data_IF_320725596845
#
_entry.id   IF_320725596845
#
_cell.length_a   1.000
_cell.length_b   1.000
_cell.length_c   1.000
_cell.angle_alpha   90.00
_cell.angle_beta   90.00
_cell.angle_gamma   90.00
#
_symmetry.space_group_name_H-M   'P 1'
#
loop_
_entity.id
_entity.type
_entity.pdbx_description
1 polymer ?
#
# COMPACT_ATOMS: atom_id res chain seq x y z
N UNK A 1 7.17 19.23 -6.15
CA UNK A 1 8.54 18.90 -6.32
C UNK A 1 8.69 18.16 -7.65
N UNK A 2 9.90 17.93 -8.06
CA UNK A 2 9.61 16.98 -9.45
C UNK A 2 10.97 15.67 -8.96
N UNK A 3 10.86 14.65 -8.96
CA UNK A 3 11.45 13.26 -8.71
C UNK A 3 12.39 13.32 -9.66
N UNK A 4 13.20 12.77 -9.64
CA UNK A 4 14.56 12.39 -10.32
C UNK A 4 15.02 11.06 -10.72
N UNK A 5 14.48 10.53 -9.24
CA UNK A 5 14.95 9.09 -9.08
C UNK A 5 13.84 8.48 -8.27
N UNK A 6 13.54 6.90 -9.19
CA UNK A 6 12.23 6.56 -8.44
C UNK A 6 12.71 4.76 -8.89
N UNK A 7 11.98 4.21 -7.95
CA UNK A 7 12.32 2.36 -7.80
C UNK A 7 11.40 2.07 -9.26
N UNK A 8 11.73 1.10 -9.91
CA UNK A 8 10.73 0.77 -11.16
C UNK A 8 11.18 1.45 -12.86
N UNK A 9 11.51 2.45 -13.03
CA UNK A 9 11.62 3.64 -13.97
C UNK A 9 12.92 3.25 -14.68
N UNK A 10 13.84 2.86 -13.90
CA UNK A 10 15.38 2.11 -14.22
C UNK A 10 15.73 1.00 -13.76
N UNK A 11 15.93 0.29 -14.85
CA UNK A 11 16.81 -0.93 -14.44
C UNK A 11 17.91 -1.25 -13.52
N UNK A 12 18.67 0.11 -13.13
CA UNK A 12 19.49 0.68 -12.12
C UNK A 12 18.95 1.81 -11.65
N UNK A 13 19.23 1.71 -10.20
CA UNK A 13 19.04 3.28 -9.61
C UNK A 13 20.12 3.71 -8.78
N UNK A 14 20.63 4.67 -8.95
CA UNK A 14 21.69 5.08 -7.87
C UNK A 14 21.08 5.68 -6.53
N UNK A 15 21.46 5.01 -5.56
CA UNK A 15 21.42 5.12 -4.37
C UNK A 15 22.46 5.75 -2.91
N UNK A 16 21.64 6.87 -2.54
CA UNK A 16 22.61 7.19 -1.14
C UNK A 16 22.66 7.03 -0.50
N UNK A 17 23.97 6.20 0.34
CA UNK A 17 23.89 5.51 1.54
C UNK A 17 24.78 6.65 2.47
N UNK A 18 24.34 6.54 3.74
CA UNK A 18 25.05 7.25 5.26
C UNK A 18 25.02 6.33 6.27
N UNK A 19 26.48 6.25 7.43
CA UNK A 19 26.64 5.70 8.48
C UNK A 19 26.34 6.26 9.16
N UNK A 20 25.70 6.44 10.08
CA UNK A 20 25.89 7.45 11.51
C UNK A 20 25.75 6.45 12.59
N UNK A 21 26.51 6.69 13.82
CA UNK A 21 26.94 5.87 15.02
C UNK A 21 25.96 6.65 16.12
N UNK A 22 25.02 5.85 16.12
CA UNK A 22 24.05 6.15 17.11
C UNK A 22 24.29 6.27 18.66
N UNK A 23 24.14 7.98 19.30
CA UNK A 23 24.19 7.98 20.72
C UNK A 23 23.14 8.18 21.77
N UNK A 24 23.41 7.78 22.90
CA UNK A 24 22.56 7.82 23.77
C UNK A 24 21.53 8.59 23.32
N UNK A 25 20.47 8.91 23.70
CA UNK A 25 19.59 10.18 23.37
C UNK A 25 19.16 10.50 22.15
N UNK A 26 19.83 9.97 21.11
CA UNK A 26 19.42 10.50 19.91
C UNK A 26 18.07 9.81 19.58
N UNK A 27 17.44 10.95 18.86
CA UNK A 27 16.03 10.56 18.29
C UNK A 27 16.57 10.63 16.41
N UNK A 28 16.22 9.75 15.86
CA UNK A 28 16.23 10.15 14.58
C UNK A 28 14.63 10.04 13.83
N UNK A 29 14.90 10.92 13.25
CA UNK A 29 13.01 11.22 12.03
C UNK A 29 13.35 10.88 10.82
N UNK A 30 12.44 9.96 10.11
CA UNK A 30 12.26 9.31 8.70
C UNK A 30 10.91 10.07 8.39
N UNK A 31 10.58 10.84 7.63
CA UNK A 31 9.01 11.34 6.76
C UNK A 31 9.26 11.25 5.17
N UNK A 32 8.17 11.07 4.46
CA UNK A 32 7.36 11.51 3.58
C UNK A 32 7.43 12.98 3.07
N UNK A 33 7.68 13.41 1.83
CA UNK A 33 7.34 14.78 1.80
C UNK A 33 5.71 15.45 1.57
N UNK A 34 5.08 14.64 2.04
CA UNK A 34 3.42 14.89 2.60
C UNK A 34 4.09 15.83 4.07
N UNK A 35 4.66 15.31 5.19
CA UNK A 35 4.79 15.89 6.11
C UNK A 35 5.75 17.26 6.12
N UNK A 36 6.97 17.40 4.79
CA UNK A 36 7.71 18.60 5.12
C UNK A 36 7.20 19.70 3.93
N UNK A 37 5.91 19.20 3.46
CA UNK A 37 5.37 20.55 2.54
C UNK A 37 4.42 21.06 3.22
N UNK A 38 4.17 20.32 4.46
CA UNK A 38 2.63 21.44 5.33
C UNK A 38 3.10 21.67 6.63
N UNK A 39 4.77 21.59 6.82
CA UNK A 39 5.08 21.50 8.57
C UNK A 39 6.53 22.02 8.34
N UNK A 40 6.89 23.50 8.42
CA UNK A 40 8.37 23.92 8.63
C UNK A 40 9.30 23.41 9.31
N UNK A 41 10.76 23.54 9.07
CA UNK A 41 11.84 22.53 10.35
C UNK A 41 11.40 23.12 11.47
N UNK A 42 10.87 24.28 11.84
CA UNK A 42 11.03 24.68 13.15
C UNK A 42 9.99 23.94 13.58
N UNK A 43 8.94 23.70 13.32
CA UNK A 43 8.15 23.19 13.50
C UNK A 43 7.75 21.49 14.02
N UNK A 44 8.81 20.82 13.32
CA UNK A 44 8.96 19.58 13.58
C UNK A 44 9.82 19.61 14.43
N UNK A 45 11.40 20.57 14.84
CA UNK A 45 12.45 20.68 16.12
C UNK A 45 10.99 20.80 17.16
N UNK A 46 10.31 21.31 17.02
CA UNK A 46 9.66 21.87 18.43
C UNK A 46 8.65 20.46 18.50
N UNK A 47 8.48 19.78 17.88
CA UNK A 47 7.54 18.56 18.49
C UNK A 47 8.88 17.32 18.89
N UNK A 48 9.72 16.82 18.10
CA UNK A 48 11.05 16.37 18.54
C UNK A 48 11.41 16.66 19.88
N UNK A 49 11.60 17.82 20.41
CA UNK A 49 11.86 18.63 21.46
C UNK A 49 11.02 18.23 22.94
N UNK A 50 10.03 17.66 22.28
CA UNK A 50 9.02 17.10 23.69
C UNK A 50 9.30 15.96 23.93
N UNK A 51 9.16 15.89 25.28
CA UNK A 51 10.31 14.35 25.47
C UNK A 51 8.66 13.29 25.91
N UNK A 52 8.31 13.45 24.83
CA UNK A 52 7.34 12.04 24.43
C UNK A 52 7.48 10.97 24.12
N UNK A 53 6.78 10.10 24.26
CA UNK A 53 7.57 8.64 23.78
C UNK A 53 6.98 8.66 22.13
N UNK A 54 8.00 8.13 21.50
CA UNK A 54 8.35 7.51 19.89
C UNK A 54 6.91 8.22 19.08
N UNK A 55 6.00 6.76 19.52
CA UNK A 55 4.81 6.90 19.12
C UNK A 55 3.80 8.09 18.99
N UNK A 56 3.97 9.04 20.31
CA UNK A 56 3.02 10.08 20.22
C UNK A 56 2.89 10.85 19.76
N UNK A 57 5.05 11.34 19.57
CA UNK A 57 5.50 12.12 18.71
C UNK A 57 5.11 12.16 17.06
N UNK A 58 5.00 10.96 16.51
CA UNK A 58 5.05 10.67 15.37
C UNK A 58 3.49 11.43 15.12
N UNK A 59 2.36 10.65 16.07
CA UNK A 59 1.07 10.62 15.83
C UNK A 59 0.90 12.31 16.02
N UNK A 60 1.74 13.00 17.06
CA UNK A 60 1.36 14.28 16.86
C UNK A 60 1.88 15.29 15.50
N UNK A 61 3.03 14.97 14.94
CA UNK A 61 3.36 15.43 14.03
C UNK A 61 2.50 15.38 12.51
N UNK A 62 1.98 14.15 12.05
CA UNK A 62 0.81 13.83 11.18
C UNK A 62 -0.48 14.29 11.85
N UNK A 63 -1.08 14.43 13.30
CA UNK A 63 -1.99 15.30 13.01
C UNK A 63 -1.92 17.27 12.64
N UNK A 64 -0.28 17.48 13.43
CA UNK A 64 -0.13 18.91 12.76
C UNK A 64 -0.05 18.92 11.11
N UNK A 65 0.21 18.27 10.70
CA UNK A 65 0.25 18.53 8.80
C UNK A 65 -0.95 17.99 8.20
N UNK A 66 -2.03 17.44 8.95
CA UNK A 66 -3.51 17.10 8.75
C UNK A 66 -4.18 18.93 9.18
N UNK A 67 -4.04 19.25 10.17
CA UNK A 67 -4.24 20.48 10.34
C UNK A 67 -3.79 21.64 9.65
N UNK A 68 -2.55 21.55 8.98
CA UNK A 68 -2.14 22.71 8.22
C UNK A 68 -2.55 22.43 6.61
N UNK A 69 -3.24 20.95 6.13
CA UNK A 69 -4.05 21.06 5.21
C UNK A 69 -4.11 19.36 4.84
N UNK A 70 -3.49 18.71 4.75
CA UNK A 70 -3.31 17.57 4.22
C UNK A 70 -3.42 17.41 3.14
N UNK A 71 -2.55 17.54 2.46
CA UNK A 71 -1.97 17.80 0.94
C UNK A 71 -2.30 16.65 0.37
N UNK A 72 -1.22 16.18 1.23
CA UNK A 72 -0.60 14.57 0.62
C UNK A 72 -0.50 13.64 1.76
N UNK A 73 -0.16 12.67 1.06
CA UNK A 73 0.20 11.05 2.47
C UNK A 73 1.69 11.37 3.35
N UNK A 74 1.24 11.55 5.02
CA UNK A 74 2.16 11.92 5.49
C UNK A 74 2.75 10.58 6.26
N UNK A 75 3.83 10.31 5.98
CA UNK A 75 4.21 9.12 6.66
C UNK A 75 5.50 9.72 7.24
N UNK A 76 5.38 8.85 8.95
CA UNK A 76 6.37 9.59 9.89
C UNK A 76 7.11 8.44 10.81
N UNK A 77 8.27 8.02 10.91
CA UNK A 77 9.16 7.19 11.64
C UNK A 77 9.64 7.77 12.84
N UNK A 78 9.83 7.37 14.22
CA UNK A 78 10.55 7.79 15.07
C UNK A 78 11.30 6.75 15.52
N UNK A 79 12.44 6.90 15.99
CA UNK A 79 13.56 6.13 16.39
C UNK A 79 14.11 6.58 17.51
N UNK A 80 14.17 6.38 18.77
CA UNK A 80 15.23 6.43 20.23
C UNK A 80 16.19 5.83 20.45
N UNK A 81 17.52 6.14 20.65
CA UNK A 81 18.23 5.58 20.76
C UNK A 81 18.21 5.30 22.53
N UNK A 82 18.09 4.30 22.65
CA UNK A 82 18.40 4.10 23.87
C UNK A 82 19.51 3.28 24.48
N UNK A 83 20.66 3.41 25.22
CA UNK A 83 21.65 2.58 26.11
C UNK A 83 21.03 2.01 27.15
N UNK A 84 20.80 0.39 27.18
CA UNK A 84 20.67 -0.18 28.45
C UNK A 84 21.87 -0.40 29.12
N UNK A 85 22.67 0.17 30.56
CA UNK A 85 23.70 -0.57 30.79
C UNK A 85 23.52 -1.97 31.64
N UNK A 86 23.69 -2.96 30.76
CA UNK A 86 24.26 -4.42 31.09
C UNK A 86 25.28 -4.62 32.39
N UNK A 87 24.32 -4.24 33.82
CA UNK A 87 24.98 -4.10 35.10
C UNK A 87 25.51 -5.72 35.05
N UNK A 88 26.90 -5.93 35.19
CA UNK A 88 27.48 -6.72 34.68
C UNK A 88 27.94 -7.80 36.12
N UNK A 89 26.66 -7.48 37.27
CA UNK A 89 27.08 -7.76 38.55
C UNK A 89 26.09 -9.36 38.98
N UNK A 90 25.38 -9.68 37.72
CA UNK A 90 24.25 -11.02 38.16
C UNK A 90 24.40 -11.60 36.46
N UNK A 91 25.31 -12.53 36.86
CA UNK A 91 25.76 -13.64 35.31
C UNK A 91 24.72 -14.51 35.86
N UNK A 92 23.74 -14.25 35.45
CA UNK A 92 23.07 -15.98 35.20
C UNK A 92 22.17 -15.31 33.73
N UNK A 93 22.42 -16.00 32.90
CA UNK A 93 22.03 -16.12 31.56
C UNK A 93 20.60 -17.09 31.84
N UNK A 94 19.73 -17.03 31.73
CA UNK A 94 18.58 -18.21 31.88
C UNK A 94 18.44 -18.30 30.23
N UNK A 95 18.36 -19.15 29.72
CA UNK A 95 17.88 -19.40 28.26
C UNK A 95 16.45 -19.00 28.22
N UNK A 96 15.61 -18.21 28.06
CA UNK A 96 13.96 -18.20 27.15
C UNK A 96 14.49 -17.21 26.03
N UNK A 97 14.87 -17.92 25.24
CA UNK A 97 14.73 -17.88 23.72
C UNK A 97 13.09 -17.70 23.27
N UNK A 98 12.67 -16.29 23.90
CA UNK A 98 11.10 -16.12 23.24
C UNK A 98 11.50 -15.81 21.99
N UNK A 99 11.31 -16.75 20.92
CA UNK A 99 10.68 -16.40 19.19
C UNK A 99 10.50 -14.49 19.41
N UNK A 100 10.92 -13.86 17.95
CA UNK A 100 10.86 -11.98 17.87
C UNK A 100 9.23 -12.51 17.83
N UNK A 101 8.04 -12.42 18.47
CA UNK A 101 6.88 -11.96 18.64
C UNK A 101 6.19 -10.68 17.82
N UNK A 102 5.81 -11.02 16.51
CA UNK A 102 5.38 -9.79 15.93
C UNK A 102 4.66 -9.00 16.91
N UNK A 103 4.78 -7.62 16.74
CA UNK A 103 4.25 -6.28 17.18
C UNK A 103 2.73 -6.99 17.43
N UNK A 104 1.73 -7.21 18.50
CA UNK A 104 0.51 -7.11 18.87
C UNK A 104 0.33 -5.52 18.74
N UNK A 105 -0.72 -5.55 18.22
CA UNK A 105 -1.06 -3.90 18.39
C UNK A 105 -2.34 -4.07 19.59
N UNK A 106 -1.68 -3.31 20.84
CA UNK A 106 -2.22 -3.46 21.84
C UNK A 106 -3.43 -2.52 21.43
N UNK A 107 -4.79 -3.07 21.52
CA UNK A 107 -6.07 -1.79 21.82
C UNK A 107 -6.08 -1.21 22.98
N UNK A 108 -6.32 -0.33 23.18
CA UNK A 108 -6.38 0.55 24.30
C UNK A 108 -7.54 -0.34 25.41
N UNK A 109 -7.38 -0.54 26.61
CA UNK A 109 -8.00 -0.87 27.79
C UNK A 109 -8.87 0.51 27.89
N UNK A 110 -10.59 0.20 27.71
CA UNK A 110 -11.51 1.16 28.98
C UNK A 110 -10.67 1.36 29.60
N UNK A 111 -11.02 2.63 30.40
CA UNK A 111 -10.42 2.99 31.30
C UNK A 111 -11.45 2.63 33.01
N UNK A 112 -11.30 1.31 33.83
CA UNK A 112 -11.61 0.95 35.01
C UNK A 112 -12.29 2.44 36.05
N UNK A 113 -13.60 3.08 35.91
CA UNK A 113 -13.84 3.98 37.23
C UNK A 113 -13.99 3.26 38.28
N UNK A 114 -13.47 3.57 39.49
CA UNK A 114 -13.50 3.56 40.58
C UNK A 114 -14.82 3.90 41.21
N UNK A 115 -16.07 3.20 41.54
CA UNK A 115 -17.01 3.15 42.59
C UNK A 115 -16.52 3.28 43.59
N UNK A 116 -16.38 4.94 44.38
CA UNK A 116 -16.04 4.57 45.83
C UNK A 116 -17.12 6.09 46.13
N UNK A 117 -17.85 5.68 46.91
CA UNK A 117 -18.66 6.36 47.67
C UNK A 117 -17.74 7.05 48.59
N UNK A 118 -17.73 9.07 48.84
CA UNK A 118 -17.31 9.27 49.50
C UNK A 118 -18.17 10.25 49.72
N UNK A 119 -19.00 10.40 50.97
CA UNK A 119 -19.84 11.75 51.55
C UNK A 119 -18.95 12.61 52.28
N UNK A 120 -19.07 13.82 51.81
CA UNK A 120 -18.43 15.28 52.75
C UNK A 120 -19.37 16.71 51.91
N UNK A 121 -18.65 17.61 52.61
CA UNK A 121 -19.83 18.27 53.57
C UNK A 121 -20.09 19.43 53.05
N UNK A 122 -21.44 20.47 53.76
CA UNK A 122 -21.93 21.38 53.54
C UNK A 122 -21.15 22.61 53.57
N UNK A 123 -20.80 23.57 52.89
CA UNK A 123 -20.82 24.96 52.81
C UNK A 123 -20.81 25.77 51.64
N UNK A 124 -21.74 27.02 51.27
CA UNK A 124 -21.69 28.26 50.64
C UNK A 124 -21.98 28.07 49.22
N UNK A 125 -22.31 28.67 49.02
CA UNK A 125 -23.07 29.46 47.62
C UNK A 125 -22.17 30.63 47.28
N UNK A 126 -21.39 30.43 45.73
CA UNK A 126 -20.73 31.44 45.00
C UNK A 126 -21.38 31.19 43.76
N UNK A 127 -21.88 32.22 42.91
CA UNK A 127 -22.63 32.12 41.70
C UNK A 127 -21.75 32.31 40.97
N UNK A 128 -21.13 30.98 40.19
CA UNK A 128 -20.72 30.99 38.57
C UNK A 128 -21.03 29.91 37.71
N UNK A 129 -21.06 30.66 36.25
CA UNK A 129 -22.43 29.82 35.26
C UNK A 129 -22.39 28.39 34.52
N UNK A 130 -22.89 27.89 34.19
CA UNK A 130 -23.08 26.51 33.94
C UNK A 130 -22.45 26.33 32.68
N UNK A 131 -20.67 25.81 33.07
CA UNK A 131 -19.57 25.38 31.56
C UNK A 131 -20.69 24.27 31.08
N UNK A 132 -20.82 24.86 30.28
CA UNK A 132 -21.96 23.65 28.88
C UNK A 132 -21.04 22.71 28.72
N UNK A 133 -21.02 21.38 28.90
CA UNK A 133 -20.05 19.98 28.66
C UNK A 133 -20.67 19.14 27.10
N UNK A 134 -19.83 20.69 26.33
CA UNK A 134 -20.25 19.68 24.68
C UNK A 134 -19.57 18.75 24.62
N UNK A 135 -20.03 17.62 24.58
CA UNK A 135 -19.44 16.01 23.72
C UNK A 135 -19.24 16.44 22.43
N UNK A 136 -18.29 16.18 21.95
CA UNK A 136 -17.68 16.74 20.84
C UNK A 136 -17.49 15.28 19.80
N UNK A 137 -17.89 14.15 20.63
CA UNK A 137 -17.86 13.20 20.01
C UNK A 137 -18.74 12.42 19.39
N UNK A 138 -20.37 13.03 19.43
CA UNK A 138 -21.69 12.72 18.23
C UNK A 138 -21.74 13.80 18.08
N UNK A 139 -21.62 15.07 17.73
CA UNK A 139 -21.97 16.26 17.21
C UNK A 139 -23.26 15.65 16.00
N UNK A 140 -24.23 15.46 15.51
CA UNK A 140 -25.17 14.58 15.05
C UNK A 140 -24.56 14.87 13.33
N UNK A 141 -23.35 14.46 12.35
CA UNK A 141 -23.64 14.59 11.41
C UNK A 141 -24.99 13.45 11.01
N UNK A 142 -25.93 14.68 10.51
CA UNK A 142 -27.29 14.32 9.95
C UNK A 142 -27.39 13.93 8.76
N UNK A 143 -26.48 12.62 8.01
CA UNK A 143 -26.61 11.66 6.70
C UNK A 143 -28.10 12.36 6.45
N UNK A 144 -27.60 13.48 5.60
CA UNK A 144 -28.81 13.74 4.56
C UNK A 144 -29.18 12.86 3.93
N UNK A 145 -30.60 12.26 3.63
CA UNK A 145 -31.18 11.45 2.63
C UNK A 145 -30.66 11.43 1.25
N UNK A 146 -29.81 13.25 0.75
CA UNK A 146 -29.57 13.35 0.01
C UNK A 146 -27.61 12.84 -0.09
N UNK A 147 -27.03 12.91 0.96
CA UNK A 147 -25.98 12.30 1.15
C UNK A 147 -25.68 10.76 0.98
N UNK A 148 -26.94 9.93 1.81
CA UNK A 148 -26.91 8.66 1.32
C UNK A 148 -26.99 7.83 -0.19
N UNK A 149 -27.65 9.23 -0.73
CA UNK A 149 -28.34 8.64 -2.20
C UNK A 149 -27.41 8.48 -3.05
N UNK A 150 -26.73 9.34 -2.89
CA UNK A 150 -25.35 10.82 -3.75
C UNK A 150 -24.24 8.77 -3.59
N UNK A 151 -23.94 8.62 -2.41
CA UNK A 151 -23.09 7.81 -1.99
C UNK A 151 -23.49 6.44 -2.41
N UNK A 152 -24.87 6.16 -2.26
CA UNK A 152 -25.33 4.97 -3.39
C UNK A 152 -25.54 4.93 -4.42
N UNK A 153 -25.41 6.03 -5.37
CA UNK A 153 -24.93 6.36 -6.70
C UNK A 153 -23.77 6.33 -6.72
N UNK A 154 -22.69 6.91 -6.11
CA UNK A 154 -21.54 6.52 -6.44
C UNK A 154 -20.95 5.05 -6.74
N UNK A 155 -21.75 4.49 -5.08
CA UNK A 155 -21.01 3.69 -5.18
C UNK A 155 -21.39 2.25 -6.54
N UNK A 156 -22.66 2.43 -6.91
CA UNK A 156 -23.48 1.95 -8.33
C UNK A 156 -22.58 2.22 -9.29
N UNK A 157 -22.62 2.96 -9.42
CA UNK A 157 -21.47 3.34 -10.95
C UNK A 157 -20.01 2.71 -10.37
N UNK A 158 -19.81 3.21 -9.27
CA UNK A 158 -18.41 2.58 -9.76
C UNK A 158 -18.32 1.21 -9.34
N UNK A 159 -19.44 0.14 -8.92
CA UNK A 159 -19.18 -1.11 -9.32
C UNK A 159 -19.77 -1.12 -11.10
N UNK A 160 -20.37 -0.56 -11.50
CA UNK A 160 -21.06 -0.61 -13.16
C UNK A 160 -19.57 -0.61 -13.67
N UNK A 161 -19.09 0.61 -12.97
CA UNK A 161 -17.43 0.78 -13.98
C UNK A 161 -16.81 -0.37 -14.13
N UNK A 162 -16.11 -1.02 -12.95
CA UNK A 162 -15.39 -2.23 -12.63
C UNK A 162 -15.66 -3.24 -13.10
N UNK A 163 -17.11 -3.64 -13.18
CA UNK A 163 -17.86 -4.67 -13.98
C UNK A 163 -17.82 -4.24 -15.30
N UNK A 164 -17.74 -3.36 -16.33
CA UNK A 164 -17.84 -2.85 -17.73
C UNK A 164 -16.11 -3.15 -18.04
N UNK A 165 -14.81 -2.65 -17.09
CA UNK A 165 -13.75 -2.77 -17.08
C UNK A 165 -13.23 -4.12 -17.30
N UNK A 166 -13.59 -4.77 -16.06
CA UNK A 166 -13.50 -6.19 -16.08
C UNK A 166 -14.18 -7.28 -17.00
N UNK A 167 -15.26 -6.78 -17.76
CA UNK A 167 -15.67 -7.81 -18.89
C UNK A 167 -14.45 -7.22 -20.06
N UNK A 168 -14.06 -5.90 -19.91
CA UNK A 168 -13.76 -5.67 -21.03
C UNK A 168 -12.58 -6.23 -21.30
N UNK A 169 -11.55 -6.25 -20.50
CA UNK A 169 -10.00 -6.83 -20.21
C UNK A 169 -10.20 -8.43 -20.72
N UNK A 170 -11.68 -9.21 -20.37
CA UNK A 170 -11.53 -10.11 -20.69
C UNK A 170 -11.96 -10.94 -21.55
N UNK A 171 -12.37 -9.40 -22.68
CA UNK A 171 -12.66 -9.73 -24.12
C UNK A 171 -11.23 -10.70 -24.72
N UNK A 172 -11.80 -10.93 -25.89
CA UNK A 172 -10.52 -11.84 -27.04
C UNK A 172 -9.93 -12.84 -26.47
N UNK A 173 -8.82 -13.40 -27.64
CA UNK A 173 -7.98 -14.14 -27.24
C UNK A 173 -6.44 -13.74 -27.86
N UNK A 174 -5.13 -14.00 -27.67
CA UNK A 174 -4.34 -14.15 -28.62
C UNK A 174 -3.73 -15.03 -28.23
N UNK A 175 -2.15 -14.99 -28.78
CA UNK A 175 -0.85 -15.82 -28.57
C UNK A 175 -0.22 -15.39 -28.75
N UNK A 176 0.59 -15.39 -27.56
CA UNK A 176 1.93 -15.19 -26.92
C UNK A 176 2.97 -16.09 -26.77
N UNK A 177 4.11 -15.32 -26.35
CA UNK A 177 5.17 -16.42 -26.17
C UNK A 177 5.42 -16.46 -24.29
N UNK A 178 5.54 -17.64 -23.53
CA UNK A 178 5.52 -17.65 -22.42
C UNK A 178 6.61 -18.90 -22.37
N UNK A 179 7.36 -18.67 -21.39
CA UNK A 179 8.27 -19.96 -20.81
C UNK A 179 8.98 -20.59 -22.02
N UNK A 180 9.53 -20.14 -23.30
CA UNK A 180 10.14 -21.03 -24.38
C UNK A 180 8.58 -21.63 -25.27
N UNK A 181 7.61 -21.65 -24.78
CA UNK A 181 6.60 -21.77 -25.19
C UNK A 181 5.40 -21.04 -25.94
N UNK A 182 4.68 -21.45 -27.29
CA UNK A 182 3.53 -20.72 -27.64
C UNK A 182 2.61 -20.77 -26.89
N UNK A 183 1.71 -19.96 -26.30
CA UNK A 183 0.39 -20.42 -25.45
C UNK A 183 -0.80 -19.27 -25.87
N UNK A 184 -1.77 -19.76 -25.69
CA UNK A 184 -2.82 -19.35 -25.60
C UNK A 184 -3.66 -18.56 -24.59
N UNK A 185 -3.82 -17.36 -24.51
CA UNK A 185 -4.08 -16.48 -23.50
C UNK A 185 -5.54 -15.89 -23.87
N UNK A 186 -6.05 -15.68 -22.46
CA UNK A 186 -7.63 -14.76 -22.66
C UNK A 186 -7.79 -14.25 -22.34
N UNK A 187 -7.92 -12.74 -22.78
CA UNK A 187 -7.79 -11.52 -22.33
C UNK A 187 -7.14 -10.55 -23.20
N UNK A 188 -7.22 -9.01 -23.19
CA UNK A 188 -6.35 -8.39 -23.75
C UNK A 188 -5.46 -8.49 -23.30
N UNK A 189 -4.52 -7.98 -24.66
CA UNK A 189 -2.43 -8.11 -24.68
C UNK A 189 -2.13 -7.07 -23.67
N UNK A 190 -0.88 -7.86 -22.63
CA UNK A 190 -0.63 -6.86 -21.15
C UNK A 190 -1.57 -6.81 -20.02
N UNK A 191 -2.68 -7.46 -20.36
CA UNK A 191 -3.93 -6.82 -19.75
C UNK A 191 -4.62 -5.71 -19.43
N UNK A 192 -5.17 -5.47 -18.38
CA UNK A 192 -5.98 -4.18 -17.97
C UNK A 192 -6.21 -3.99 -16.74
N UNK A 193 -5.16 -2.71 -15.68
CA UNK A 193 -5.06 -2.67 -14.39
C UNK A 193 -4.79 -4.12 -13.92
N UNK A 194 -5.59 -4.24 -12.38
CA UNK A 194 -5.48 -5.39 -12.17
C UNK A 194 -5.92 -7.09 -12.68
N UNK A 195 -6.38 -6.56 -13.93
CA UNK A 195 -6.64 -8.05 -14.82
C UNK A 195 -5.95 -8.63 -15.68
N UNK A 196 -4.76 -9.66 -15.49
CA UNK A 196 -4.01 -10.46 -15.99
C UNK A 196 -4.85 -11.46 -17.40
N UNK A 197 -4.35 -11.33 -18.34
CA UNK A 197 -4.73 -12.46 -19.30
C UNK A 197 -4.45 -13.53 -18.66
N UNK A 198 -5.62 -14.61 -18.67
CA UNK A 198 -5.55 -15.77 -18.15
C UNK A 198 -4.94 -16.89 -19.63
N UNK A 199 -3.94 -17.63 -19.13
CA UNK A 199 -3.23 -18.90 -19.88
C UNK A 199 -4.92 -19.68 -19.80
N UNK A 200 -4.91 -19.97 -21.31
CA UNK A 200 -6.09 -21.14 -21.25
C UNK A 200 -5.11 -22.57 -22.18
N UNK A 201 -4.25 -22.30 -22.66
CA UNK A 201 -3.92 -23.64 -23.24
C UNK A 201 -2.55 -23.36 -23.70
N UNK A 202 -1.62 -24.57 -23.59
CA UNK A 202 -0.61 -24.47 -23.72
C UNK A 202 -0.39 -25.44 -24.64
N UNK A 203 0.66 -24.61 -25.36
CA UNK A 203 1.09 -25.69 -26.81
C UNK A 203 2.09 -26.04 -26.97
N UNK A 204 2.86 -27.24 -27.73
CA UNK A 204 4.46 -28.13 -27.97
C UNK A 204 5.10 -27.20 -28.63
N UNK A 205 4.79 -26.43 -29.73
CA UNK A 205 5.44 -25.50 -30.40
C UNK A 205 6.50 -24.50 -29.36
N UNK A 206 7.71 -24.30 -29.76
CA UNK A 206 9.01 -24.43 -29.13
C UNK A 206 9.15 -22.66 -29.63
N UNK A 207 9.20 -21.71 -29.36
CA UNK A 207 10.03 -20.23 -30.31
C UNK A 207 11.61 -20.64 -30.26
N UNK A 208 12.16 -21.80 -30.01
CA UNK A 208 13.40 -21.90 -31.09
C UNK A 208 12.90 -22.50 -32.21
N UNK A 209 11.48 -23.37 -32.68
CA UNK A 209 11.34 -23.58 -34.10
C UNK A 209 10.38 -22.52 -35.01
N UNK A 210 10.40 -21.52 -34.42
CA UNK A 210 9.91 -20.13 -35.02
C UNK A 210 10.63 -19.06 -35.82
N UNK A 211 10.74 -18.80 -37.00
CA UNK A 211 10.91 -17.65 -37.56
C UNK A 211 11.12 -16.50 -36.60
N UNK A 212 12.09 -15.21 -36.90
CA UNK A 212 12.26 -13.86 -36.65
C UNK A 212 10.84 -13.56 -36.88
N UNK A 213 10.52 -13.53 -37.81
CA UNK A 213 9.20 -13.26 -39.06
C UNK A 213 7.67 -13.13 -37.70
N UNK A 214 8.20 -14.60 -37.55
CA UNK A 214 6.58 -15.18 -36.57
C UNK A 214 6.77 -14.40 -35.24
N UNK A 215 7.85 -14.67 -34.46
CA UNK A 215 8.27 -14.16 -33.10
C UNK A 215 7.70 -12.37 -33.14
N UNK A 216 8.22 -11.53 -34.34
CA UNK A 216 7.84 -10.58 -34.46
C UNK A 216 6.72 -10.60 -34.25
N UNK A 217 5.40 -11.57 -35.33
CA UNK A 217 4.26 -11.06 -34.70
C UNK A 217 3.81 -11.64 -34.01
N UNK A 218 3.78 -12.72 -33.21
CA UNK A 218 3.70 -13.12 -31.92
C UNK A 218 3.88 -11.65 -30.98
N UNK A 219 4.80 -11.10 -30.80
CA UNK A 219 5.23 -9.83 -29.85
C UNK A 219 4.39 -8.89 -30.33
N UNK A 220 4.05 -8.67 -31.80
CA UNK A 220 3.66 -7.22 -31.69
C UNK A 220 1.73 -7.83 -31.48
N UNK A 221 1.67 -8.92 -31.19
CA UNK A 221 0.25 -9.58 -30.80
C UNK A 221 -1.04 -9.19 -31.57
N UNK A 222 -1.36 -10.00 -31.73
CA UNK A 222 -2.51 -10.36 -32.79
C UNK A 222 -3.73 -10.07 -31.79
N UNK A 223 -4.44 -9.43 -31.95
CA UNK A 223 -5.83 -9.93 -31.20
C UNK A 223 -6.81 -10.84 -31.98
N UNK A 224 -7.48 -11.78 -31.33
CA UNK A 224 -8.37 -12.57 -32.11
C UNK A 224 -9.93 -12.29 -31.21
N UNK A 225 -10.93 -12.85 -31.71
CA UNK A 225 -11.90 -12.25 -31.63
C UNK A 225 -12.15 -13.67 -30.65
N UNK A 226 -11.98 -15.12 -31.69
CA UNK A 226 -12.61 -16.00 -30.75
C UNK A 226 -11.22 -17.22 -30.65
N UNK A 227 -11.42 -18.40 -29.66
CA UNK A 227 -10.79 -19.29 -29.49
C UNK A 227 -10.57 -20.25 -30.89
N UNK A 228 -11.80 -20.30 -31.27
CA UNK A 228 -11.29 -21.06 -33.18
C UNK A 228 -10.18 -20.52 -33.86
N UNK A 229 -10.59 -18.76 -33.85
CA UNK A 229 -9.54 -18.19 -34.32
C UNK A 229 -8.16 -18.05 -34.14
N UNK A 230 -7.73 -18.22 -32.58
CA UNK A 230 -6.78 -18.49 -32.23
C UNK A 230 -5.81 -20.35 -32.44
N UNK A 231 -6.85 -21.19 -32.06
CA UNK A 231 -6.14 -22.51 -32.54
C UNK A 231 -6.15 -22.67 -33.93
N UNK A 232 -6.73 -21.56 -35.10
CA UNK A 232 -6.41 -21.73 -36.02
C UNK A 232 -5.14 -21.29 -36.64
N UNK A 233 -4.98 -20.31 -35.99
CA UNK A 233 -3.41 -19.64 -36.16
C UNK A 233 -2.49 -20.40 -35.67
N UNK A 234 -2.44 -21.19 -34.35
CA UNK A 234 -1.44 -21.97 -34.21
C UNK A 234 -1.73 -23.35 -35.09
N UNK A 235 -2.55 -23.87 -35.52
CA UNK A 235 -2.82 -24.87 -36.39
C UNK A 235 -1.89 -24.75 -37.77
N UNK A 236 -2.16 -23.00 -38.36
CA UNK A 236 -1.16 -22.66 -39.41
C UNK A 236 0.70 -22.64 -39.02
N UNK A 237 0.61 -22.24 -37.77
CA UNK A 237 1.75 -21.80 -37.29
C UNK A 237 2.35 -23.12 -37.78
N UNK A 238 2.10 -24.49 -36.77
CA UNK A 238 2.38 -25.95 -36.81
C UNK A 238 2.49 -26.41 -38.53
N UNK A 239 1.60 -26.36 -39.54
CA UNK A 239 1.66 -26.61 -41.26
C UNK A 239 2.74 -26.34 -41.60
N UNK A 240 2.98 -24.72 -41.40
CA UNK A 240 4.28 -23.88 -41.81
C UNK A 240 5.33 -24.81 -41.62
N UNK A 241 5.67 -25.06 -40.08
CA UNK A 241 6.93 -25.61 -39.34
C UNK A 241 7.23 -27.03 -39.98
N UNK A 242 6.59 -27.79 -40.25
CA UNK A 242 6.35 -29.16 -41.11
C UNK A 242 6.57 -29.18 -41.83
N UNK A 243 6.12 -27.80 -43.22
CA UNK A 243 7.08 -27.57 -44.20
C UNK A 243 8.36 -27.09 -44.60
N UNK A 244 8.11 -26.22 -43.81
CA UNK A 244 9.81 -25.89 -43.55
C UNK A 244 11.13 -26.69 -42.87
N UNK A 245 10.53 -27.82 -42.22
CA UNK A 245 11.46 -29.08 -41.76
C UNK A 245 11.63 -30.06 -43.04
N UNK A 246 9.94 -30.34 -44.03
CA UNK A 246 10.26 -31.14 -44.97
C UNK A 246 11.15 -31.01 -46.31
N UNK A 247 11.29 -29.08 -46.42
CA UNK A 247 11.87 -28.62 -47.76
C UNK A 247 13.35 -28.81 -47.30
N UNK A 248 13.97 -29.33 -46.67
CA UNK A 248 15.51 -29.20 -46.06
C UNK A 248 16.43 -30.73 -46.26
#
# INVERSE_FOLDING_TARGET
>A
NMLTRAIGVHAEVEIDEWVLDPVAGDRFMLCSDGLTNELDDSEIAEQLALEQDPSATAKALVGLANERGGRDNSTVLIVDVHVELVDSANGELSPDDREPQSPVLEQPDEPNLPTNDVEEPDVEQGHSSPVKHRSWLYDRVHITLGTVIISLVLLVTSVAMVTTIGWYARSGYHVSVVANHVVIQKGRIGGLLWFEPTLQQWTEIQTIQLTDQDLQRLSDGEQMSDLAEAQAFVANLRTRLVEAESGN
#
